data_IF_279589428384
#
_entry.id   IF_279589428384
#
_cell.length_a   1.000
_cell.length_b   1.000
_cell.length_c   1.000
_cell.angle_alpha   90.00
_cell.angle_beta   90.00
_cell.angle_gamma   90.00
#
_symmetry.space_group_name_H-M   'P 1'
#
loop_
_entity.id
_entity.type
_entity.pdbx_description
1 polymer ?
#
# COMPACT_ATOMS: atom_id res chain seq x y z
N UNK A 1 -36.44 11.38 11.23
CA UNK A 1 -35.90 10.15 9.60
C UNK A 1 -35.09 11.14 8.76
N UNK A 2 -33.88 10.70 8.45
CA UNK A 2 -32.86 11.31 7.85
C UNK A 2 -33.49 10.98 6.34
N UNK A 3 -33.99 12.41 6.03
CA UNK A 3 -33.98 12.48 4.42
C UNK A 3 -33.31 12.48 3.04
N UNK A 4 -32.29 11.41 3.70
CA UNK A 4 -31.13 11.46 2.41
C UNK A 4 -31.11 10.24 2.12
N UNK A 5 -31.66 9.81 0.71
CA UNK A 5 -31.41 8.84 -0.35
C UNK A 5 -30.12 8.66 -0.85
N UNK A 6 -29.97 7.73 -0.84
CA UNK A 6 -28.29 7.48 -1.57
C UNK A 6 -28.12 8.28 -2.77
N UNK A 7 -26.87 8.98 -2.85
CA UNK A 7 -26.76 10.18 -4.08
C UNK A 7 -26.97 9.72 -5.47
N UNK A 8 -27.52 8.65 -5.81
CA UNK A 8 -28.03 8.15 -6.85
C UNK A 8 -27.43 8.79 -8.21
N UNK A 9 -27.35 10.03 -8.24
CA UNK A 9 -27.01 11.14 -9.32
C UNK A 9 -25.60 10.93 -9.56
N UNK A 10 -24.71 10.95 -8.41
CA UNK A 10 -23.36 11.18 -8.05
C UNK A 10 -22.94 9.82 -8.10
N UNK A 11 -23.40 8.67 -8.43
CA UNK A 11 -23.02 6.85 -8.79
C UNK A 11 -23.24 6.84 -10.06
N UNK A 12 -24.39 7.35 -11.41
CA UNK A 12 -24.60 7.53 -12.45
C UNK A 12 -23.32 8.63 -13.31
N UNK A 13 -23.16 9.76 -12.07
CA UNK A 13 -22.12 10.26 -12.93
C UNK A 13 -20.60 9.78 -12.76
N UNK A 14 -20.23 8.63 -11.80
CA UNK A 14 -19.05 7.84 -11.08
C UNK A 14 -19.26 6.61 -12.59
N UNK A 15 -20.18 6.18 -12.64
CA UNK A 15 -20.44 5.60 -13.85
C UNK A 15 -20.58 5.34 -15.04
N UNK A 16 -20.27 7.02 -15.81
CA UNK A 16 -20.35 7.36 -16.74
C UNK A 16 -18.84 7.89 -16.96
N UNK A 17 -18.09 8.27 -15.88
CA UNK A 17 -16.22 8.44 -16.10
C UNK A 17 -15.93 6.69 -16.24
N UNK A 18 -16.22 6.07 -15.19
CA UNK A 18 -16.22 4.09 -15.55
C UNK A 18 -16.05 3.99 -16.59
N UNK A 19 -17.06 4.11 -17.38
CA UNK A 19 -17.57 3.55 -18.85
C UNK A 19 -16.39 4.53 -19.72
N UNK A 20 -16.34 5.72 -19.71
CA UNK A 20 -15.47 6.55 -20.31
C UNK A 20 -14.07 6.51 -20.47
N UNK A 21 -14.02 5.59 -19.18
CA UNK A 21 -12.07 5.55 -18.78
C UNK A 21 -12.07 3.97 -19.43
N UNK A 22 -12.83 2.83 -19.33
CA UNK A 22 -12.81 1.63 -19.72
C UNK A 22 -12.46 2.04 -21.18
N UNK A 23 -13.27 2.62 -22.03
CA UNK A 23 -13.23 3.05 -23.59
C UNK A 23 -11.99 3.72 -23.70
N UNK A 24 -11.71 4.23 -23.24
CA UNK A 24 -10.25 4.87 -22.93
C UNK A 24 -8.88 3.87 -23.21
N UNK A 25 -9.31 2.56 -22.42
CA UNK A 25 -8.27 1.63 -22.31
C UNK A 25 -7.71 1.74 -20.56
N UNK A 26 -7.88 2.24 -19.93
CA UNK A 26 -7.59 2.79 -18.60
C UNK A 26 -8.94 2.09 -17.65
N UNK A 27 -8.30 1.05 -16.89
CA UNK A 27 -9.29 0.33 -15.52
C UNK A 27 -9.67 1.44 -15.20
N UNK A 28 -11.04 1.87 -15.08
CA UNK A 28 -12.24 2.59 -14.25
C UNK A 28 -11.75 2.52 -12.89
N UNK A 29 -11.09 1.44 -12.52
CA UNK A 29 -10.93 0.76 -10.51
C UNK A 29 -9.84 1.77 -10.47
N UNK A 30 -8.69 1.85 -10.97
CA UNK A 30 -7.59 2.61 -11.02
C UNK A 30 -7.45 3.60 -11.07
N UNK A 31 -8.57 4.30 -12.26
CA UNK A 31 -8.79 5.84 -12.58
C UNK A 31 -9.38 6.20 -10.85
N UNK A 32 -10.32 6.03 -10.04
CA UNK A 32 -11.29 5.93 -9.53
C UNK A 32 -10.67 5.98 -8.03
N UNK A 33 -9.68 4.97 -7.76
CA UNK A 33 -8.45 5.23 -6.76
C UNK A 33 -7.44 6.24 -6.88
N UNK A 34 -6.82 6.61 -7.84
CA UNK A 34 -5.86 7.38 -8.02
C UNK A 34 -6.79 8.97 -8.10
N UNK A 35 -8.09 9.09 -8.15
CA UNK A 35 -8.70 10.46 -7.68
C UNK A 35 -9.44 10.28 -5.98
N UNK A 36 -9.56 9.34 -5.19
CA UNK A 36 -9.52 8.93 -3.94
C UNK A 36 -7.79 9.23 -3.56
N UNK A 37 -7.15 9.00 -3.61
CA UNK A 37 -6.12 8.98 -2.96
C UNK A 37 -5.48 10.27 -2.71
N UNK A 38 -4.91 11.05 -1.81
CA UNK A 38 -4.10 11.72 -1.14
C UNK A 38 -2.81 11.90 -1.88
N UNK A 39 -2.57 13.43 -1.92
CA UNK A 39 -1.09 13.37 -2.82
C UNK A 39 -0.01 12.68 -2.07
N UNK A 40 0.22 12.47 -0.99
CA UNK A 40 0.80 12.08 -0.09
C UNK A 40 1.07 10.01 -0.16
N UNK A 41 0.24 9.80 -0.45
CA UNK A 41 -0.40 8.37 -0.90
C UNK A 41 0.26 8.20 -2.30
N UNK A 42 0.37 8.92 -3.47
CA UNK A 42 0.31 8.75 -4.86
C UNK A 42 1.54 7.97 -4.76
N UNK A 43 2.40 8.97 -4.17
CA UNK A 43 3.90 8.80 -4.27
C UNK A 43 4.71 7.56 -3.77
N UNK A 44 4.32 6.60 -3.17
CA UNK A 44 4.67 5.77 -3.17
C UNK A 44 4.19 4.34 -3.85
N UNK A 45 2.67 4.77 -4.50
CA UNK A 45 2.60 3.80 -5.25
C UNK A 45 2.79 4.14 -6.79
N UNK A 46 3.05 5.07 -6.71
CA UNK A 46 4.20 5.31 -8.16
C UNK A 46 5.95 4.85 -7.95
N UNK A 47 5.97 4.86 -7.07
CA UNK A 47 7.23 4.42 -6.60
C UNK A 47 7.13 2.63 -6.95
N UNK A 48 6.30 2.21 -5.91
CA UNK A 48 5.78 0.88 -5.88
C UNK A 48 5.49 0.29 -7.87
N UNK A 49 4.65 0.83 -8.61
CA UNK A 49 4.50 0.77 -9.92
C UNK A 49 5.99 0.58 -10.43
N UNK A 50 6.63 1.73 -10.39
CA UNK A 50 8.12 1.67 -11.30
C UNK A 50 8.43 0.31 -10.60
N UNK A 51 8.86 -0.07 -9.57
CA UNK A 51 9.36 -1.34 -9.43
C UNK A 51 8.70 -2.33 -9.84
N UNK A 52 7.66 -2.49 -9.86
CA UNK A 52 7.07 -3.46 -10.83
C UNK A 52 6.80 -4.12 -12.19
N UNK A 53 7.59 -2.51 -12.48
CA UNK A 53 7.87 -2.44 -13.86
C UNK A 53 9.31 -2.70 -14.22
N UNK A 54 10.21 -2.66 -13.69
CA UNK A 54 11.30 -2.55 -13.35
C UNK A 54 11.94 -4.50 -13.46
N UNK A 55 11.03 -4.62 -12.39
CA UNK A 55 10.83 -6.37 -12.20
C UNK A 55 10.66 -7.19 -13.45
N UNK A 56 9.84 -6.41 -14.36
CA UNK A 56 9.44 -6.76 -14.94
C UNK A 56 10.24 -6.61 -16.49
N UNK A 57 10.57 -5.82 -16.62
CA UNK A 57 11.87 -5.66 -17.61
C UNK A 57 13.28 -6.33 -17.47
N UNK A 58 13.69 -6.85 -16.07
CA UNK A 58 14.41 -6.91 -15.66
C UNK A 58 15.66 -8.13 -16.25
N UNK A 59 14.82 -9.13 -16.82
CA UNK A 59 15.45 -10.48 -17.73
C UNK A 59 14.85 -10.88 -19.52
N UNK A 60 15.86 -11.19 -19.99
CA UNK A 60 15.61 -11.66 -21.53
C UNK A 60 14.61 -12.50 -21.71
N UNK A 61 14.81 -13.92 -20.58
CA UNK A 61 13.75 -14.97 -20.59
C UNK A 61 12.78 -14.61 -19.53
N UNK A 62 11.64 -15.11 -20.46
CA UNK A 62 10.13 -14.86 -20.43
C UNK A 62 9.52 -15.69 -18.88
N UNK A 63 10.28 -17.18 -18.69
CA UNK A 63 10.12 -18.12 -17.82
C UNK A 63 10.66 -17.39 -16.60
N UNK A 64 12.02 -17.00 -16.32
CA UNK A 64 12.45 -16.27 -14.84
C UNK A 64 11.67 -14.97 -14.54
N UNK A 65 11.63 -14.26 -15.91
CA UNK A 65 10.48 -12.94 -15.50
C UNK A 65 9.24 -13.29 -14.97
N UNK A 66 8.66 -14.20 -15.00
CA UNK A 66 7.25 -14.19 -14.94
C UNK A 66 7.29 -14.77 -13.64
N UNK A 67 8.04 -15.68 -13.21
CA UNK A 67 8.58 -16.61 -11.60
C UNK A 67 8.52 -15.15 -10.95
N UNK A 68 9.30 -14.59 -11.13
CA UNK A 68 10.30 -13.09 -10.33
C UNK A 68 8.76 -12.15 -10.05
N UNK A 69 8.08 -12.16 -11.19
CA UNK A 69 6.75 -11.02 -11.04
C UNK A 69 5.54 -11.89 -10.04
N UNK A 70 5.38 -13.18 -9.91
CA UNK A 70 4.33 -13.74 -9.23
C UNK A 70 4.94 -13.96 -7.97
N UNK A 71 6.17 -14.15 -7.54
CA UNK A 71 6.94 -13.75 -6.03
C UNK A 71 6.86 -12.66 -5.53
N UNK A 72 6.86 -11.18 -6.60
CA UNK A 72 6.58 -10.06 -6.10
C UNK A 72 5.46 -9.48 -5.59
N UNK A 73 4.46 -10.45 -6.47
CA UNK A 73 3.32 -10.11 -6.62
C UNK A 73 2.46 -10.75 -5.10
N UNK A 74 2.78 -12.15 -5.03
CA UNK A 74 2.75 -13.33 -3.80
C UNK A 74 3.35 -11.90 -2.33
N UNK A 75 4.37 -11.62 -2.15
CA UNK A 75 5.06 -10.87 -1.08
C UNK A 75 4.61 -9.18 -1.21
N UNK A 76 4.20 -8.89 -2.07
CA UNK A 76 3.37 -7.53 -1.93
C UNK A 76 1.91 -7.95 -1.75
N UNK A 77 1.23 -8.87 -1.73
CA UNK A 77 -0.30 -9.29 -1.62
C UNK A 77 -0.44 -9.42 -0.13
N UNK A 78 1.00 -10.06 0.75
CA UNK A 78 0.90 -10.77 1.60
C UNK A 78 1.66 -9.03 2.90
N UNK A 79 1.95 -8.24 2.42
CA UNK A 79 2.34 -7.22 3.08
C UNK A 79 1.02 -6.47 3.13
N UNK A 80 0.17 -6.18 1.76
CA UNK A 80 -0.98 -5.90 2.18
C UNK A 80 -2.35 -6.54 3.23
N UNK A 81 -2.45 -7.76 3.03
CA UNK A 81 -2.92 -8.78 4.02
C UNK A 81 -2.65 -8.09 5.51
N UNK A 82 -1.08 -8.34 5.68
CA UNK A 82 -0.31 -8.29 7.02
C UNK A 82 -0.95 -6.64 7.28
N UNK A 83 -0.48 -5.55 6.44
CA UNK A 83 -1.34 -4.42 7.09
C UNK A 83 -2.33 -3.96 7.57
N UNK A 84 -3.51 -4.97 6.74
CA UNK A 84 -4.50 -4.54 7.65
C UNK A 84 -5.26 -5.54 8.40
N UNK A 85 -4.36 -6.41 8.91
CA UNK A 85 -4.20 -7.29 10.23
C UNK A 85 -3.93 -6.36 11.23
N UNK A 86 -2.70 -5.93 11.02
CA UNK A 86 -2.16 -4.86 12.43
C UNK A 86 -2.82 -3.97 11.85
N UNK A 87 -3.94 -3.17 11.16
CA UNK A 87 -4.26 -2.17 11.01
C UNK A 87 -5.82 -2.16 11.76
N UNK A 88 -6.71 -3.57 12.07
CA UNK A 88 -7.97 -4.12 12.17
C UNK A 88 -7.47 -4.37 13.98
N UNK A 89 -6.09 -4.99 14.47
CA UNK A 89 -5.60 -5.00 15.54
C UNK A 89 -5.30 -3.84 15.87
N UNK A 90 -4.49 -2.52 15.72
CA UNK A 90 -4.66 -1.12 16.27
C UNK A 90 -5.75 -0.86 16.93
N UNK A 91 -6.86 -0.93 15.78
CA UNK A 91 -7.90 0.12 16.30
C UNK A 91 -8.54 -0.99 17.48
N UNK A 92 -8.92 -2.21 17.32
CA UNK A 92 -9.28 -2.76 18.06
C UNK A 92 -8.48 -2.76 19.62
N UNK A 93 -7.02 -2.30 19.92
CA UNK A 93 -6.55 -1.97 21.12
C UNK A 93 -6.44 -0.68 21.28
N UNK A 94 -6.97 -0.09 20.64
CA UNK A 94 -7.12 1.77 20.63
C UNK A 94 -8.91 1.74 20.95
N UNK A 95 -9.67 0.56 20.95
CA UNK A 95 -10.58 0.60 21.62
C UNK A 95 -10.76 0.54 22.72
N UNK A 96 -10.21 -0.58 23.06
CA UNK A 96 -10.04 -1.06 24.64
C UNK A 96 -9.41 -0.29 25.50
N UNK A 97 -8.40 0.10 25.11
CA UNK A 97 -7.68 1.71 25.62
C UNK A 97 -8.74 2.44 26.22
N UNK A 98 -9.63 3.14 24.93
CA UNK A 98 -10.54 4.21 25.31
C UNK A 98 -11.55 3.90 26.07
N UNK A 99 -11.48 2.77 26.71
CA UNK A 99 -12.70 2.11 27.03
C UNK A 99 -12.45 1.91 28.52
N UNK A 100 -11.01 1.64 29.16
CA UNK A 100 -10.26 1.10 30.02
C UNK A 100 -9.31 2.26 30.41
N UNK A 101 -9.13 2.72 29.69
CA UNK A 101 -8.14 4.47 30.71
C UNK A 101 -7.10 4.42 30.81
N UNK A 102 -6.35 3.08 30.28
CA UNK A 102 -5.19 2.68 30.51
C UNK A 102 -4.27 2.29 29.22
N UNK A 103 -3.20 3.66 28.96
CA UNK A 103 -2.60 3.72 28.01
C UNK A 103 -1.73 2.14 27.22
N UNK A 104 -1.96 1.05 26.93
CA UNK A 104 -1.66 -0.02 25.87
C UNK A 104 -0.61 0.47 25.10
N UNK A 105 -0.97 1.17 23.76
CA UNK A 105 -0.13 1.63 23.19
C UNK A 105 0.80 2.73 23.53
N UNK A 106 2.16 2.46 24.15
CA UNK A 106 2.54 3.85 23.71
C UNK A 106 3.08 4.58 22.85
N UNK A 107 2.97 5.75 23.25
CA UNK A 107 2.94 6.94 21.67
C UNK A 107 4.61 7.03 21.90
N UNK A 108 5.03 6.66 20.68
CA UNK A 108 6.65 6.65 20.88
C UNK A 108 7.04 8.14 20.81
N UNK A 109 6.21 8.75 19.90
CA UNK A 109 6.41 10.31 19.96
C UNK A 109 6.24 10.98 21.04
N UNK A 110 5.52 10.62 22.22
CA UNK A 110 5.39 11.76 23.46
C UNK A 110 6.40 10.70 24.60
N UNK A 111 7.48 9.97 23.95
CA UNK A 111 8.76 9.63 25.30
C UNK A 111 9.52 10.47 25.36
N UNK A 112 10.44 11.23 26.60
CA UNK A 112 10.67 12.21 27.08
C UNK A 112 12.23 11.62 26.46
N UNK A 113 12.68 12.42 25.72
CA UNK A 113 13.95 12.53 25.04
C UNK A 113 13.81 12.24 23.68
N UNK A 114 13.41 10.71 23.21
CA UNK A 114 13.71 10.18 21.99
C UNK A 114 12.25 10.79 20.75
N UNK A 115 11.08 11.36 21.89
CA UNK A 115 10.14 11.30 21.17
C UNK A 115 9.47 12.95 20.43
N UNK A 116 10.16 13.54 20.58
CA UNK A 116 10.41 14.95 19.99
C UNK A 116 11.47 14.87 18.63
N UNK A 117 12.48 14.08 18.38
CA UNK A 117 13.41 13.86 18.09
C UNK A 117 13.19 13.02 16.53
N UNK A 118 11.81 12.14 17.05
CA UNK A 118 11.23 10.80 16.39
C UNK A 118 10.00 11.64 15.67
N UNK A 119 9.50 12.76 16.21
CA UNK A 119 8.11 13.31 15.61
C UNK A 119 9.07 14.21 14.48
N UNK A 120 9.84 15.05 14.98
CA UNK A 120 10.48 16.15 13.61
C UNK A 120 11.18 15.01 12.68
N UNK A 121 11.76 14.15 12.64
CA UNK A 121 12.41 13.31 11.75
C UNK A 121 11.30 12.00 10.98
N UNK A 122 10.20 11.98 11.77
CA UNK A 122 8.97 11.14 11.09
C UNK A 122 8.56 10.92 9.85
N UNK A 123 8.84 11.80 8.94
CA UNK A 123 9.16 11.65 7.53
C UNK A 123 9.83 11.01 6.93
N UNK A 124 11.19 11.49 7.43
CA UNK A 124 12.61 10.86 6.66
C UNK A 124 13.02 9.65 7.32
N UNK A 125 12.00 9.25 8.68
CA UNK A 125 12.67 8.15 8.78
C UNK A 125 11.22 7.07 8.48
N UNK A 126 10.18 7.36 8.23
CA UNK A 126 9.07 6.98 7.66
C UNK A 126 9.81 6.29 6.18
N UNK A 127 10.16 7.60 5.50
CA UNK A 127 10.91 7.33 3.80
C UNK A 127 11.74 6.41 3.60
N UNK A 128 12.78 6.40 5.03
CA UNK A 128 14.25 5.50 4.80
C UNK A 128 13.83 4.39 5.27
N UNK A 129 12.50 4.10 5.97
CA UNK A 129 11.90 2.17 6.12
C UNK A 129 11.48 1.94 4.92
N UNK A 130 10.42 2.70 4.51
CA UNK A 130 9.93 2.63 3.08
C UNK A 130 10.38 2.18 2.06
N UNK A 131 11.69 3.15 1.65
CA UNK A 131 12.52 2.72 0.95
C UNK A 131 13.53 1.47 1.05
N UNK A 132 13.81 0.92 2.62
CA UNK A 132 14.48 0.05 2.61
C UNK A 132 13.88 -1.00 2.09
N UNK A 133 12.43 -0.71 2.87
CA UNK A 133 11.37 -2.20 2.70
C UNK A 133 11.36 -2.86 1.24
N UNK A 134 11.03 -1.54 0.36
CA UNK A 134 10.92 -1.73 -1.02
C UNK A 134 12.20 -2.26 -2.04
N UNK A 135 13.64 -1.43 -1.43
CA UNK A 135 14.90 -2.17 -1.65
C UNK A 135 15.13 -3.68 -1.59
N UNK A 136 14.56 -4.04 0.07
CA UNK A 136 15.04 -5.40 0.24
C UNK A 136 13.72 -6.72 -0.59
N UNK A 137 12.68 -6.08 -0.80
CA UNK A 137 11.46 -6.58 -1.26
C UNK A 137 12.25 -6.81 -3.40
N UNK A 138 12.58 -5.55 -3.45
CA UNK A 138 13.40 -5.40 -4.82
C UNK A 138 14.60 -6.45 -4.64
N UNK A 139 15.50 -6.88 -3.95
CA UNK A 139 16.71 -7.59 -3.41
C UNK A 139 16.37 -9.37 -3.58
N UNK A 140 14.79 -9.52 -3.04
CA UNK A 140 14.93 -10.63 -2.63
C UNK A 140 13.85 -11.09 -4.00
N UNK A 141 13.13 -10.73 -4.76
CA UNK A 141 12.22 -10.92 -5.75
C UNK A 141 13.20 -11.18 -6.56
N UNK A 142 14.58 -10.50 -6.47
CA UNK A 142 15.65 -10.85 -7.86
C UNK A 142 16.73 -11.95 -6.86
N UNK A 143 16.30 -12.55 -6.22
CA UNK A 143 17.30 -13.80 -5.29
C UNK A 143 16.82 -14.87 -5.96
N UNK A 144 15.44 -14.98 -6.41
CA UNK A 144 15.08 -16.59 -6.94
C UNK A 144 15.73 -16.83 -8.54
N UNK A 145 16.44 -17.92 -8.47
CA UNK A 145 17.04 -18.44 -9.50
C UNK A 145 15.94 -19.58 -9.63
N UNK A 146 15.62 -20.32 -11.07
CA UNK A 146 15.41 -21.15 -11.36
C UNK A 146 16.13 -22.08 -10.49
N UNK A 147 15.46 -22.52 -9.40
CA UNK A 147 15.20 -24.27 -8.93
C UNK A 147 14.86 -25.04 -10.38
N UNK A 148 15.96 -25.55 -10.83
CA UNK A 148 15.93 -26.46 -11.43
C UNK A 148 15.12 -27.72 -11.12
N UNK A 149 14.03 -27.88 -11.56
CA UNK A 149 12.95 -28.60 -11.47
C UNK A 149 13.49 -30.24 -11.81
N UNK A 150 14.03 -30.85 -10.99
CA UNK A 150 14.74 -32.12 -10.88
C UNK A 150 13.88 -33.18 -10.10
#
# INVERSE_FOLDING_TARGET
MGEGGAPWFLYAVGAVFAVSAELCGVSGLAFALGMYLPMDLNSPLVVGAAVAWMLRHSTKEEALAHARHEKGTLIASGFIAGGALVGVLAALLKFVEDQTGSTFVPDLTKLPGIGPWLADWSNWTGLLLFALLALWVYSDSRREEVESAG
#
